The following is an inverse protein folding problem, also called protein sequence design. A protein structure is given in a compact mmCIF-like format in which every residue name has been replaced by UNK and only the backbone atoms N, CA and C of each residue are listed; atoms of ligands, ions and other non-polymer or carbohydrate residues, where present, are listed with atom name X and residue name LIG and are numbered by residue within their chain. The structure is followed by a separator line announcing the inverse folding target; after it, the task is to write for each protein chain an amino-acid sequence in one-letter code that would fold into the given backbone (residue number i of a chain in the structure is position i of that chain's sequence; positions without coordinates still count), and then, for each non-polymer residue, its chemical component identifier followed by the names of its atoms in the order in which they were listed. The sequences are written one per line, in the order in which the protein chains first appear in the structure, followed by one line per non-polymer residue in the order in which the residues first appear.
data_IF_058312955153
#
_entry.id   IF_058312955153
#
_cell.length_a   1.000
_cell.length_b   1.000
_cell.length_c   1.000
_cell.angle_alpha   90.00
_cell.angle_beta   90.00
_cell.angle_gamma   90.00
#
_symmetry.space_group_name_H-M   'P 1'
#
loop_
_entity.id
_entity.type
_entity.pdbx_description
1 polymer ?
#
# COMPACT_ATOMS: atom_id res chain seq x y z
N UNK A 1 -12.96 -10.32 -9.39
CA UNK A 1 -12.93 -8.83 -8.24
C UNK A 1 -12.01 -8.45 -7.89
N UNK A 2 -11.83 -7.15 -7.49
CA UNK A 2 -10.37 -6.95 -7.42
C UNK A 2 -11.01 -6.09 -5.80
N UNK A 3 -10.01 -6.48 -5.40
CA UNK A 3 -10.29 -6.49 -3.48
C UNK A 3 -9.45 -4.91 -2.99
N UNK A 4 -10.17 -4.23 -2.65
CA UNK A 4 -9.98 -3.31 -2.13
C UNK A 4 -8.37 -2.93 -1.13
N UNK A 5 -8.20 -4.14 -0.29
CA UNK A 5 -7.15 -4.45 -0.09
C UNK A 5 -5.83 -4.71 -1.17
N UNK A 6 -5.87 -5.10 -1.95
CA UNK A 6 -5.47 -5.11 -3.37
C UNK A 6 -4.90 -3.70 -3.92
N UNK A 7 -5.70 -2.97 -4.05
CA UNK A 7 -5.54 -1.70 -4.30
C UNK A 7 -4.85 -1.34 -3.60
N UNK A 8 -5.08 -0.43 -2.56
CA UNK A 8 -4.24 -0.09 -1.54
C UNK A 8 -2.84 -0.47 -1.10
N UNK A 9 -2.70 -2.34 -2.05
CA UNK A 9 -1.32 -2.26 -1.65
C UNK A 9 -0.60 -1.83 -3.20
N UNK A 10 -1.33 -1.95 -4.27
CA UNK A 10 -0.46 -1.36 -5.68
C UNK A 10 -0.59 0.29 -5.43
N UNK A 11 -1.15 0.84 -4.39
CA UNK A 11 -1.29 2.21 -4.56
C UNK A 11 0.15 2.52 -3.91
N UNK A 12 0.19 2.03 -2.54
CA UNK A 12 1.54 1.54 -2.29
C UNK A 12 3.04 1.17 -2.87
N UNK A 13 3.15 0.24 -3.21
CA UNK A 13 4.01 -0.19 -4.44
C UNK A 13 4.26 1.13 -5.29
N UNK A 14 3.14 1.82 -6.06
CA UNK A 14 3.66 2.69 -7.08
C UNK A 14 3.72 3.72 -6.32
N UNK A 15 4.17 4.37 -5.06
CA UNK A 15 4.45 5.76 -4.48
C UNK A 15 5.94 5.09 -4.30
N UNK A 16 6.50 4.25 -4.22
CA UNK A 16 7.99 3.40 -3.73
C UNK A 16 8.98 3.68 -5.31
N UNK A 17 8.01 4.15 -6.50
CA UNK A 17 8.63 3.83 -7.82
C UNK A 17 8.54 5.44 -8.22
N UNK A 18 7.67 6.15 -7.82
CA UNK A 18 8.06 7.59 -8.34
C UNK A 18 8.73 8.57 -7.38
N UNK A 19 9.63 8.81 -8.35
CA UNK A 19 10.94 9.69 -8.04
C UNK A 19 10.42 11.03 -7.18
N UNK A 20 10.18 10.63 -5.88
CA UNK A 20 9.69 12.04 -5.21
C UNK A 20 10.48 12.12 -3.72
N UNK A 21 10.69 13.12 -3.13
CA UNK A 21 11.01 13.28 -1.73
C UNK A 21 11.34 11.72 -0.46
N UNK A 22 12.46 11.51 0.27
CA UNK A 22 12.13 10.49 1.24
C UNK A 22 10.46 10.20 1.62
N UNK A 23 9.75 11.19 1.83
CA UNK A 23 8.32 11.66 2.63
C UNK A 23 7.92 10.28 1.80
N UNK A 24 7.82 10.18 0.14
CA UNK A 24 6.96 9.19 -0.71
C UNK A 24 7.32 7.95 -0.44
N UNK A 25 8.86 7.59 -0.23
CA UNK A 25 9.21 6.52 -0.12
C UNK A 25 8.55 5.90 1.64
N UNK A 26 8.73 6.30 2.32
CA UNK A 26 7.90 6.48 4.12
C UNK A 26 6.23 5.83 3.63
N UNK A 27 5.63 7.02 3.03
CA UNK A 27 4.44 6.75 3.06
C UNK A 27 3.96 5.54 2.13
N UNK A 28 4.68 4.99 1.05
CA UNK A 28 4.67 3.98 0.02
C UNK A 28 5.07 3.07 1.51
N UNK A 29 5.18 2.90 2.38
CA UNK A 29 5.45 1.78 3.18
C UNK A 29 4.58 1.33 3.95
N UNK A 30 4.52 2.35 4.22
CA UNK A 30 3.18 2.66 5.32
C UNK A 30 2.02 1.99 4.62
N UNK A 31 1.62 2.84 3.47
CA UNK A 31 0.35 2.56 2.45
C UNK A 31 0.24 0.72 2.27
N UNK A 32 1.38 0.40 1.63
CA UNK A 32 1.56 -0.98 1.58
C UNK A 32 1.47 -1.60 3.54
N UNK A 33 1.67 -1.23 4.61
CA UNK A 33 1.36 -2.16 5.44
C UNK A 33 -0.05 -1.67 6.04
N UNK A 34 -0.58 -0.74 5.59
CA UNK A 34 -2.17 -0.97 5.74
C UNK A 34 -2.97 -1.80 4.97
N UNK A 35 -2.31 -1.98 3.80
CA UNK A 35 -3.07 -2.83 2.23
C UNK A 35 -3.19 -4.07 2.88
N UNK A 36 -1.56 -4.16 3.63
CA UNK A 36 -1.74 -5.90 4.41
C UNK A 36 -2.65 -5.82 5.62
N UNK A 37 -2.70 -4.91 6.68
CA UNK A 37 -3.37 -5.17 8.07
C UNK A 37 -5.31 -5.23 7.34
N UNK A 38 -5.34 -4.31 6.66
CA UNK A 38 -6.88 -5.01 5.84
C UNK A 38 -7.31 -5.79 5.54
N UNK A 39 -5.83 -6.53 4.65
CA UNK A 39 -5.51 -7.85 3.77
C UNK A 39 -6.66 -8.90 5.06
N UNK A 40 -5.91 -8.68 6.45
CA UNK A 40 -5.15 -9.80 7.49
C UNK A 40 -6.70 -9.63 8.34
N UNK A 41 -7.28 -8.22 7.89
CA UNK A 41 -8.77 -8.11 9.26
C UNK A 41 -9.82 -8.38 8.57
N UNK A 42 -9.93 -8.54 7.38
CA UNK A 42 -11.09 -8.92 6.34
C UNK A 42 -11.06 -10.32 5.41
N UNK A 43 -9.86 -10.97 5.20
CA UNK A 43 -10.00 -12.07 4.71
C UNK A 43 -9.58 -13.10 5.66
N UNK A 44 -9.70 -12.76 7.13
CA UNK A 44 -9.92 -13.87 7.81
C UNK A 44 -11.09 -14.60 8.48
#
# INVERSE_FOLDING_TARGET
MVRVSTLVILAGIVLLFIPIPPVATVSGVIVILIGLALRFLTDL
#
